data_IF_872224747796
#
_entry.id   IF_872224747796
#
_cell.length_a   1.000
_cell.length_b   1.000
_cell.length_c   1.000
_cell.angle_alpha   90.00
_cell.angle_beta   90.00
_cell.angle_gamma   90.00
#
_symmetry.space_group_name_H-M   'P 1'
#
loop_
_entity.id
_entity.type
_entity.pdbx_description
1 polymer ?
#
# COMPACT_ATOMS: atom_id res chain seq x y z
N UNK A 1 -38.53 15.20 -20.22
CA UNK A 1 -38.11 13.90 -20.85
C UNK A 1 -38.93 14.26 -22.26
N UNK A 2 -38.29 14.92 -23.74
CA UNK A 2 -39.42 15.02 -24.86
C UNK A 2 -39.96 13.84 -25.35
N UNK A 3 -40.85 14.24 -25.77
CA UNK A 3 -41.96 13.19 -26.45
C UNK A 3 -41.34 12.47 -27.35
N UNK A 4 -41.74 11.09 -27.99
CA UNK A 4 -40.63 10.74 -29.12
C UNK A 4 -41.15 11.43 -30.68
N UNK A 5 -43.05 11.95 -30.42
CA UNK A 5 -42.94 12.85 -31.75
C UNK A 5 -41.99 14.21 -31.93
N UNK A 6 -41.70 14.74 -30.63
CA UNK A 6 -40.70 15.98 -30.89
C UNK A 6 -39.66 15.32 -31.66
N UNK A 7 -38.64 14.54 -30.87
CA UNK A 7 -37.46 13.92 -31.32
C UNK A 7 -37.43 14.02 -33.05
N UNK A 8 -38.35 13.23 -33.82
CA UNK A 8 -38.26 12.73 -34.94
C UNK A 8 -39.03 14.27 -36.15
N UNK A 9 -39.44 15.46 -35.38
CA UNK A 9 -39.17 16.56 -36.23
C UNK A 9 -38.18 17.24 -35.85
N UNK A 10 -37.57 17.41 -34.96
CA UNK A 10 -36.00 17.80 -34.81
C UNK A 10 -35.00 17.29 -35.72
N UNK A 11 -34.94 15.50 -36.05
CA UNK A 11 -34.36 14.95 -37.03
C UNK A 11 -34.65 15.43 -38.21
N UNK A 12 -35.76 15.66 -38.63
CA UNK A 12 -35.60 16.17 -40.25
C UNK A 12 -35.91 17.40 -40.41
N UNK A 13 -35.67 18.41 -39.17
CA UNK A 13 -35.13 19.65 -39.39
C UNK A 13 -33.67 20.20 -39.04
N UNK A 14 -32.50 18.86 -39.59
CA UNK A 14 -31.42 18.93 -39.57
C UNK A 14 -30.43 19.41 -38.09
N UNK A 15 -31.25 19.16 -37.20
CA UNK A 15 -30.85 19.99 -36.08
C UNK A 15 -30.51 18.81 -35.33
N UNK A 16 -28.77 19.08 -35.00
CA UNK A 16 -27.78 18.07 -34.44
C UNK A 16 -28.28 17.72 -33.19
N UNK A 17 -28.19 16.35 -33.25
CA UNK A 17 -28.87 16.03 -31.62
C UNK A 17 -28.23 15.16 -30.65
N UNK A 18 -26.92 15.69 -30.18
CA UNK A 18 -26.34 15.29 -29.14
C UNK A 18 -27.01 14.30 -27.79
N UNK A 19 -26.95 13.19 -27.64
CA UNK A 19 -27.32 12.48 -26.66
C UNK A 19 -26.55 12.14 -25.89
N UNK A 20 -26.69 12.59 -24.70
CA UNK A 20 -25.21 12.68 -22.97
C UNK A 20 -25.64 11.09 -22.35
N UNK A 21 -25.20 9.98 -23.08
CA UNK A 21 -25.52 9.12 -21.98
C UNK A 21 -24.91 8.99 -20.38
N UNK A 22 -25.73 9.37 -19.67
CA UNK A 22 -24.86 9.21 -17.99
C UNK A 22 -24.66 7.76 -17.44
N UNK A 23 -24.13 6.97 -17.02
CA UNK A 23 -24.18 5.88 -16.62
C UNK A 23 -23.71 5.99 -15.04
N UNK A 24 -24.72 6.32 -14.23
CA UNK A 24 -23.74 6.43 -13.09
C UNK A 24 -23.56 4.69 -12.33
N UNK A 25 -22.19 4.49 -12.64
CA UNK A 25 -21.55 2.99 -11.93
C UNK A 25 -21.69 3.25 -10.32
N UNK A 26 -22.80 2.23 -9.59
CA UNK A 26 -22.90 2.52 -8.25
C UNK A 26 -21.95 1.05 -7.77
N UNK A 27 -20.35 1.25 -8.25
CA UNK A 27 -19.73 0.16 -7.84
C UNK A 27 -19.76 -0.01 -5.98
N UNK A 28 -20.54 -0.89 -5.73
CA UNK A 28 -20.15 -1.32 -4.24
C UNK A 28 -18.72 -2.04 -4.12
N UNK A 29 -17.56 -1.31 -4.15
CA UNK A 29 -15.99 -2.22 -3.80
C UNK A 29 -15.42 -1.59 -4.99
N UNK A 30 -15.15 -0.71 -5.32
CA UNK A 30 -14.06 -0.43 -6.63
C UNK A 30 -12.75 -1.32 -6.03
N UNK A 31 -12.50 -2.09 -7.15
CA UNK A 31 -11.14 -2.42 -6.67
C UNK A 31 -9.65 -1.54 -6.61
N UNK A 32 -9.28 -1.35 -6.02
CA UNK A 32 -7.78 -0.59 -5.94
C UNK A 32 -7.38 -0.08 -7.21
N UNK A 33 -6.74 -1.65 -8.14
CA UNK A 33 -6.43 -1.52 -9.09
C UNK A 33 -6.80 -1.29 -10.81
N UNK A 34 -8.19 -1.32 -10.33
CA UNK A 34 -9.29 -0.34 -11.39
C UNK A 34 -9.40 1.23 -11.45
N UNK A 35 -8.88 2.02 -10.53
CA UNK A 35 -8.23 3.29 -10.17
C UNK A 35 -7.38 3.85 -11.55
N UNK A 36 -7.94 5.02 -12.21
CA UNK A 36 -7.04 5.60 -12.78
C UNK A 36 -5.84 6.17 -12.68
N UNK A 37 -5.53 6.33 -11.46
CA UNK A 37 -4.36 6.74 -11.18
C UNK A 37 -2.96 5.65 -10.58
N UNK A 38 -3.94 4.33 -10.44
CA UNK A 38 -3.32 3.01 -10.10
C UNK A 38 -2.09 2.44 -11.51
N UNK A 39 -3.52 2.62 -12.16
CA UNK A 39 -3.27 2.10 -13.31
C UNK A 39 -2.12 2.74 -14.41
N UNK A 40 -2.03 4.38 -14.19
CA UNK A 40 -1.33 5.52 -14.60
C UNK A 40 -0.12 5.30 -13.54
N UNK A 41 0.44 4.85 -12.85
CA UNK A 41 1.53 4.60 -12.13
C UNK A 41 1.72 3.79 -11.50
N UNK A 42 2.17 2.29 -12.35
CA UNK A 42 1.96 0.93 -12.24
C UNK A 42 3.45 0.84 -10.57
N UNK A 43 4.48 1.52 -11.09
CA UNK A 43 5.85 1.40 -10.34
C UNK A 43 5.70 1.87 -9.06
N UNK A 44 4.90 2.70 -8.79
CA UNK A 44 4.09 3.63 -7.44
C UNK A 44 3.54 2.75 -6.76
N UNK A 45 2.91 1.92 -7.29
CA UNK A 45 1.50 0.98 -6.53
C UNK A 45 1.99 -0.97 -7.12
N UNK A 46 3.20 -1.08 -6.51
CA UNK A 46 3.71 -2.47 -6.71
C UNK A 46 2.66 -3.02 -5.53
N UNK A 47 2.16 -4.82 -6.19
CA UNK A 47 1.26 -5.68 -5.35
C UNK A 47 2.37 -5.89 -4.03
N UNK A 48 3.73 -5.62 -4.18
CA UNK A 48 4.57 -6.19 -3.02
C UNK A 48 5.97 -5.12 -3.09
N UNK A 49 6.14 -4.87 -2.21
CA UNK A 49 7.44 -3.74 -1.63
C UNK A 49 8.83 -5.01 -1.53
N UNK A 50 9.65 -5.27 -2.68
CA UNK A 50 10.57 -6.02 -2.84
C UNK A 50 12.07 -4.94 -3.21
N UNK A 51 11.90 -4.27 -2.96
CA UNK A 51 13.08 -3.15 -2.63
C UNK A 51 13.06 -1.68 -1.56
N UNK A 52 14.32 -1.77 -1.22
CA UNK A 52 14.58 -0.60 -0.93
C UNK A 52 14.28 0.76 -1.05
N UNK A 53 13.54 1.94 -0.88
CA UNK A 53 13.36 2.97 -1.27
C UNK A 53 14.99 3.55 -2.04
N UNK A 54 15.04 4.11 -2.86
CA UNK A 54 16.40 4.36 -3.53
C UNK A 54 17.09 5.51 -2.29
N UNK A 55 18.30 5.33 -2.43
CA UNK A 55 19.37 6.21 -1.36
C UNK A 55 18.93 7.69 -1.81
N UNK A 56 18.43 8.51 -0.20
CA UNK A 56 18.23 9.59 -0.44
C UNK A 56 19.11 10.49 0.02
N UNK A 57 19.17 12.06 -0.64
CA UNK A 57 20.11 12.57 -0.19
C UNK A 57 20.31 12.99 1.34
N UNK A 58 19.21 12.97 1.82
CA UNK A 58 18.99 13.08 3.13
C UNK A 58 19.15 11.72 4.00
N UNK A 59 20.00 11.71 5.06
CA UNK A 59 20.20 10.69 5.86
C UNK A 59 19.00 10.78 6.74
N UNK A 60 18.70 10.00 7.42
CA UNK A 60 17.98 9.48 8.40
C UNK A 60 18.05 9.14 9.77
N UNK A 61 18.32 10.37 10.75
CA UNK A 61 19.07 9.98 11.98
C UNK A 61 17.76 9.95 13.31
N UNK A 62 18.33 9.06 13.91
CA UNK A 62 17.26 9.82 15.41
C UNK A 62 18.16 9.82 16.19
N UNK A 63 17.76 11.22 16.58
CA UNK A 63 18.68 11.90 18.00
C UNK A 63 17.83 11.41 19.36
N UNK A 64 19.25 11.15 19.90
CA UNK A 64 19.42 10.64 21.53
C UNK A 64 18.72 12.05 21.98
N UNK A 65 18.14 11.70 23.22
CA UNK A 65 18.40 12.81 24.21
C UNK A 65 19.36 12.88 25.18
N UNK A 66 20.22 13.36 25.23
CA UNK A 66 21.21 13.73 26.63
C UNK A 66 21.20 12.57 27.84
N UNK A 67 22.48 11.93 27.88
CA UNK A 67 22.43 10.98 28.94
C UNK A 67 21.50 9.59 29.02
N UNK A 68 20.97 9.47 27.24
CA UNK A 68 20.26 7.83 26.99
C UNK A 68 21.65 6.88 26.38
N UNK A 69 21.36 6.12 27.79
CA UNK A 69 22.32 5.53 27.51
C UNK A 69 21.15 3.42 26.55
N UNK A 70 22.52 2.94 26.42
CA UNK A 70 21.78 1.58 25.64
C UNK A 70 21.10 0.88 26.59
N UNK A 71 19.50 0.79 25.88
CA UNK A 71 18.82 -0.79 26.47
C UNK A 71 18.80 -1.75 25.71
N UNK A 72 18.71 -2.88 26.40
CA UNK A 72 18.96 -4.36 25.86
C UNK A 72 17.49 -5.31 26.79
N UNK A 73 17.00 -5.78 26.14
CA UNK A 73 15.98 -6.20 26.87
C UNK A 73 15.55 -8.12 25.98
N UNK A 74 15.60 -8.57 27.08
CA UNK A 74 15.22 -9.90 27.20
C UNK A 74 14.08 -10.43 25.89
N UNK A 75 14.55 -11.26 24.87
CA UNK A 75 13.28 -11.80 24.12
C UNK A 75 12.09 -12.21 25.18
N UNK A 76 10.68 -12.14 24.39
CA UNK A 76 9.28 -12.92 25.32
C UNK A 76 9.69 -14.13 24.72
N UNK A 77 9.17 -14.65 25.78
CA UNK A 77 8.68 -16.30 25.34
C UNK A 77 7.59 -16.65 24.67
N UNK A 78 7.90 -17.35 23.40
CA UNK A 78 6.96 -17.83 22.45
C UNK A 78 6.86 -19.20 22.26
N UNK A 79 5.70 -19.20 21.31
CA UNK A 79 5.41 -20.87 21.26
C UNK A 79 6.34 -21.32 19.85
N UNK A 80 6.61 -22.62 19.90
CA UNK A 80 6.95 -23.35 18.94
C UNK A 80 6.61 -22.73 17.40
N UNK A 81 5.19 -22.57 17.23
CA UNK A 81 4.71 -21.98 16.09
C UNK A 81 4.68 -20.84 15.88
N UNK A 82 5.13 -19.77 16.90
CA UNK A 82 5.37 -18.46 16.95
C UNK A 82 6.91 -18.35 16.43
N UNK A 83 7.78 -19.06 17.26
CA UNK A 83 8.76 -18.95 16.48
C UNK A 83 9.31 -19.43 15.36
N UNK A 84 8.75 -20.48 14.37
CA UNK A 84 8.25 -20.79 13.27
C UNK A 84 8.45 -19.60 12.41
N UNK A 85 6.83 -19.07 12.74
CA UNK A 85 6.57 -18.20 11.84
C UNK A 85 7.48 -16.94 12.13
N UNK A 86 8.15 -16.18 12.84
CA UNK A 86 9.36 -15.33 13.14
C UNK A 86 10.01 -15.73 12.37
N UNK A 87 11.20 -16.72 12.45
CA UNK A 87 11.89 -17.06 12.12
C UNK A 87 11.84 -16.69 9.95
N UNK A 88 10.89 -17.30 9.78
CA UNK A 88 10.30 -17.49 8.04
C UNK A 88 10.25 -15.61 8.12
N UNK A 89 9.46 -15.02 8.15
CA UNK A 89 9.57 -13.64 8.77
C UNK A 89 10.76 -12.74 8.34
N UNK A 90 11.53 -13.32 9.45
CA UNK A 90 13.17 -12.65 9.10
C UNK A 90 13.76 -13.23 7.98
N UNK A 91 13.01 -14.43 7.49
CA UNK A 91 14.41 -14.72 6.59
C UNK A 91 13.69 -13.56 5.00
N UNK A 92 12.47 -13.94 5.07
CA UNK A 92 12.08 -13.00 3.82
C UNK A 92 12.74 -11.30 3.98
N UNK A 93 12.44 -10.82 4.95
CA UNK A 93 13.37 -9.44 5.37
C UNK A 93 14.61 -9.30 5.29
N UNK A 94 15.44 -10.37 5.27
CA UNK A 94 16.50 -10.32 5.10
C UNK A 94 17.44 -10.48 3.50
N UNK A 95 15.87 -11.35 2.87
CA UNK A 95 16.58 -11.62 1.58
C UNK A 95 16.14 -10.82 0.56
N UNK A 96 15.09 -9.66 0.94
CA UNK A 96 14.79 -7.86 0.92
C UNK A 96 15.97 -7.36 0.92
N UNK A 97 16.66 -7.43 1.80
CA UNK A 97 17.63 -5.92 2.44
C UNK A 97 16.92 -5.37 3.27
N UNK A 98 15.56 -5.64 3.62
CA UNK A 98 15.44 -4.70 4.47
C UNK A 98 15.81 -4.12 6.01
N UNK A 99 16.70 -6.09 6.46
CA UNK A 99 17.19 -6.06 7.63
C UNK A 99 18.67 -6.43 7.58
N UNK A 100 19.45 -6.35 8.68
CA UNK A 100 20.57 -7.37 8.25
C UNK A 100 21.43 -7.31 9.94
N UNK A 101 22.09 -8.27 9.96
CA UNK A 101 22.48 -8.65 11.09
C UNK A 101 23.31 -8.02 11.95
N UNK A 102 23.19 -7.59 13.01
CA UNK A 102 23.82 -6.62 13.54
C UNK A 102 24.78 -6.74 14.80
N UNK A 103 25.65 -6.01 15.95
CA UNK A 103 25.95 -6.56 16.96
C UNK A 103 25.88 -4.97 18.01
N UNK A 104 24.31 -4.38 17.65
CA UNK A 104 24.22 -3.65 18.71
C UNK A 104 24.01 -3.73 20.26
N UNK A 105 24.45 -2.85 20.98
CA UNK A 105 24.14 -2.85 22.52
C UNK A 105 22.65 -2.68 22.55
N UNK A 106 21.83 -2.39 21.73
CA UNK A 106 20.34 -1.84 21.95
C UNK A 106 19.52 -3.41 21.64
N UNK A 107 18.56 -3.41 22.23
CA UNK A 107 18.00 -4.74 21.97
C UNK A 107 16.57 -4.48 22.30
N UNK A 108 15.38 -3.99 21.57
CA UNK A 108 13.85 -4.62 21.88
C UNK A 108 13.31 -5.71 21.78
N UNK A 109 12.51 -6.37 22.36
CA UNK A 109 11.69 -8.01 22.53
C UNK A 109 10.70 -7.33 20.88
N UNK A 110 10.71 -8.64 20.44
CA UNK A 110 9.74 -8.28 19.14
C UNK A 110 8.33 -9.40 19.37
N UNK A 111 7.40 -9.22 19.43
CA UNK A 111 6.24 -9.54 19.79
C UNK A 111 5.40 -9.92 18.26
N UNK A 112 4.75 -11.16 17.73
CA UNK A 112 4.06 -11.76 16.69
C UNK A 112 2.75 -11.31 16.99
N UNK A 113 1.95 -10.51 15.81
CA UNK A 113 0.80 -10.34 15.50
C UNK A 113 -0.29 -11.00 14.28
N UNK A 114 -0.94 -11.42 15.08
CA UNK A 114 -2.20 -11.82 13.79
C UNK A 114 -3.09 -10.99 13.12
N UNK A 115 -2.46 -10.43 11.60
CA UNK A 115 -3.27 -9.52 10.93
C UNK A 115 -4.90 -9.87 11.31
N UNK A 116 -5.84 -8.99 10.49
CA UNK A 116 -7.34 -9.37 10.67
C UNK A 116 -7.42 -9.56 8.79
#
# INVERSE_FOLDING_TARGET
>A
MMNTKQVNKSVKEHAELFAVFASLRLESGVKVEELPVVCEFPSVFPGDVSNLPPEREVEFSIDLVHETGPISMAPYRMSASELKELKKQLEELLEKKFIRLSVSPWGAPVLLVKKK
#
